data_IF_726226466788
#
_entry.id   IF_726226466788
#
_cell.length_a   1.000
_cell.length_b   1.000
_cell.length_c   1.000
_cell.angle_alpha   90.00
_cell.angle_beta   90.00
_cell.angle_gamma   90.00
#
_symmetry.space_group_name_H-M   'P 1'
#
loop_
_entity.id
_entity.type
_entity.pdbx_description
1 polymer ?
#
# COMPACT_ATOMS: atom_id res chain seq x y z
N UNK A 1 -19.19 12.59 -24.82
CA UNK A 1 -18.30 12.84 -24.11
C UNK A 1 -17.35 11.22 -23.83
N UNK A 2 -17.96 10.08 -23.32
CA UNK A 2 -17.47 8.87 -23.86
C UNK A 2 -17.53 8.05 -24.78
N UNK A 3 -17.27 8.62 -25.85
CA UNK A 3 -17.58 8.23 -27.40
C UNK A 3 -16.19 8.56 -27.66
N UNK A 4 -15.70 9.43 -27.26
CA UNK A 4 -14.35 10.24 -27.46
C UNK A 4 -13.09 9.25 -26.82
N UNK A 5 -13.69 9.00 -25.53
CA UNK A 5 -12.53 8.18 -24.60
C UNK A 5 -12.71 7.01 -23.94
N UNK A 6 -13.41 6.02 -25.00
CA UNK A 6 -13.99 4.45 -24.51
C UNK A 6 -12.94 4.00 -23.35
N UNK A 7 -11.77 3.95 -23.03
CA UNK A 7 -11.21 3.75 -21.63
C UNK A 7 -11.55 3.82 -20.61
N UNK A 8 -12.11 5.18 -20.53
CA UNK A 8 -12.84 5.89 -18.84
C UNK A 8 -14.04 4.55 -19.26
N UNK A 9 -14.59 4.14 -19.70
CA UNK A 9 -15.48 3.49 -19.50
C UNK A 9 -14.91 2.00 -18.52
N UNK A 10 -14.14 1.48 -18.89
CA UNK A 10 -13.22 0.61 -18.04
C UNK A 10 -12.67 0.98 -16.77
N UNK A 11 -12.26 2.34 -16.69
CA UNK A 11 -11.77 3.05 -15.25
C UNK A 11 -13.05 3.37 -14.69
N UNK A 12 -14.02 3.36 -14.60
CA UNK A 12 -15.23 3.48 -13.99
C UNK A 12 -15.20 2.18 -12.91
N UNK A 13 -15.23 1.00 -13.63
CA UNK A 13 -15.37 -0.06 -12.89
C UNK A 13 -13.85 -0.58 -11.72
N UNK A 14 -12.93 0.09 -12.18
CA UNK A 14 -11.73 0.09 -11.67
C UNK A 14 -11.72 1.22 -9.84
N UNK A 15 -12.29 2.42 -10.25
CA UNK A 15 -12.05 2.91 -9.59
C UNK A 15 -13.34 3.19 -8.39
N UNK A 16 -14.27 2.43 -8.88
CA UNK A 16 -15.47 2.35 -8.01
C UNK A 16 -14.93 1.15 -7.36
N UNK A 17 -13.93 0.22 -7.53
CA UNK A 17 -13.82 -0.80 -6.43
C UNK A 17 -12.01 -0.31 -5.61
N UNK A 18 -11.59 1.01 -6.10
CA UNK A 18 -10.36 0.82 -5.84
C UNK A 18 -10.00 1.80 -4.10
N UNK A 19 -9.29 1.11 -3.82
CA UNK A 19 -8.83 1.33 -2.57
C UNK A 19 -7.87 2.91 -2.30
N UNK A 20 -7.83 4.07 -1.75
CA UNK A 20 -7.02 4.58 -1.77
C UNK A 20 -5.83 4.32 -0.75
N UNK A 21 -4.37 4.79 -1.12
CA UNK A 21 -3.67 4.82 -0.09
C UNK A 21 -3.80 5.56 0.69
N UNK A 22 -2.60 4.62 1.80
CA UNK A 22 -3.42 5.12 3.47
C UNK A 22 -2.15 6.51 3.82
N UNK A 23 -2.52 7.45 2.64
CA UNK A 23 -1.65 8.58 2.65
C UNK A 23 -2.35 9.52 3.62
N UNK A 24 -3.24 9.97 3.86
CA UNK A 24 -4.24 10.61 4.93
C UNK A 24 -4.16 10.37 6.25
N UNK A 25 -4.33 8.83 6.26
CA UNK A 25 -4.32 7.83 7.85
C UNK A 25 -2.75 8.50 8.09
N UNK A 26 -1.47 8.35 7.79
CA UNK A 26 -0.32 8.11 7.49
C UNK A 26 0.80 9.19 7.60
N UNK A 27 -0.05 10.52 7.17
CA UNK A 27 0.33 11.92 7.23
C UNK A 27 2.31 11.84 6.53
N UNK A 28 3.01 12.39 7.51
CA UNK A 28 4.46 12.89 7.33
C UNK A 28 5.24 11.70 6.99
N UNK A 29 4.30 10.48 7.57
CA UNK A 29 5.38 8.74 7.73
C UNK A 29 4.86 7.98 6.19
N UNK A 30 3.90 8.78 5.44
CA UNK A 30 2.93 8.38 4.32
C UNK A 30 4.69 7.45 3.71
N UNK A 31 5.82 8.27 3.50
CA UNK A 31 7.08 7.69 2.50
C UNK A 31 7.81 6.30 3.54
N UNK A 32 7.88 6.49 4.61
CA UNK A 32 8.42 5.42 5.66
C UNK A 32 7.17 4.21 5.37
N UNK A 33 5.82 3.85 5.70
CA UNK A 33 4.92 3.45 5.53
C UNK A 33 5.25 2.42 4.05
N UNK A 34 5.10 3.41 2.81
CA UNK A 34 5.13 2.63 1.51
C UNK A 34 6.67 2.06 1.38
N UNK A 35 7.39 2.93 1.85
CA UNK A 35 8.83 1.78 1.72
C UNK A 35 9.03 0.79 2.64
N UNK A 36 7.86 0.39 3.80
CA UNK A 36 8.23 -0.85 4.19
C UNK A 36 7.50 -2.11 3.86
N UNK A 37 6.46 -1.54 3.25
CA UNK A 37 5.22 -2.23 2.29
C UNK A 37 5.91 -2.72 1.10
N UNK A 38 6.77 -1.98 0.31
CA UNK A 38 7.75 -2.52 -0.45
C UNK A 38 8.24 -3.75 -0.30
N UNK A 39 9.36 -2.89 0.19
CA UNK A 39 10.19 -4.08 0.71
C UNK A 39 10.53 -5.21 1.31
N UNK A 40 9.17 -5.62 2.12
CA UNK A 40 8.51 -6.43 2.75
C UNK A 40 7.66 -7.68 1.51
N UNK A 41 7.22 -6.93 0.74
CA UNK A 41 6.86 -7.38 -0.34
C UNK A 41 7.56 -8.01 -1.40
N UNK A 42 8.24 -7.10 -1.26
CA UNK A 42 9.91 -7.70 -2.32
C UNK A 42 10.76 -8.79 -2.11
N UNK A 43 10.72 -9.16 -0.26
CA UNK A 43 11.41 -9.81 0.09
C UNK A 43 10.95 -11.09 -0.49
N UNK A 44 9.46 -11.51 -0.30
CA UNK A 44 8.71 -12.32 -0.61
C UNK A 44 9.03 -12.60 -1.90
N UNK A 45 8.79 -11.91 -3.21
CA UNK A 45 9.30 -12.14 -4.18
C UNK A 45 10.66 -12.33 -4.51
N UNK A 46 11.31 -12.35 -3.83
CA UNK A 46 13.08 -12.93 -4.03
C UNK A 46 13.00 -13.95 -3.60
N UNK A 47 12.05 -14.54 -2.30
CA UNK A 47 11.60 -15.63 -1.65
C UNK A 47 12.61 -16.14 -0.28
N UNK A 48 13.34 -14.36 0.31
CA UNK A 48 13.83 -14.57 1.35
C UNK A 48 13.21 -14.52 2.81
N UNK A 49 11.69 -14.63 2.50
CA UNK A 49 10.88 -14.66 3.64
C UNK A 49 9.34 -15.37 3.17
N UNK A 50 8.39 -16.44 3.71
CA UNK A 50 7.30 -16.42 3.36
C UNK A 50 6.40 -15.62 3.23
N UNK A 51 4.92 -15.23 2.82
CA UNK A 51 4.31 -14.62 3.20
C UNK A 51 3.36 -14.17 4.55
N UNK A 52 3.42 -15.38 5.42
CA UNK A 52 2.74 -14.80 6.92
C UNK A 52 4.09 -14.53 7.93
N UNK A 53 5.26 -14.78 7.47
CA UNK A 53 6.25 -14.07 8.60
C UNK A 53 6.53 -12.77 7.98
N UNK A 54 6.47 -12.10 6.28
CA UNK A 54 6.67 -11.38 5.33
C UNK A 54 5.70 -10.10 6.36
N UNK A 55 4.19 -10.31 6.23
CA UNK A 55 3.35 -9.94 6.75
C UNK A 55 3.45 -9.28 8.47
N UNK A 56 4.07 -10.61 9.10
CA UNK A 56 4.01 -10.42 10.55
C UNK A 56 5.29 -9.33 10.99
N UNK A 57 6.55 -9.70 9.95
CA UNK A 57 7.36 -8.46 10.45
C UNK A 57 6.72 -6.86 9.57
N UNK A 58 6.59 -7.11 8.33
CA UNK A 58 5.49 -5.82 8.54
C UNK A 58 4.64 -5.04 9.17
N UNK A 59 4.18 -5.53 10.01
CA UNK A 59 2.85 -5.25 11.13
C UNK A 59 4.36 -4.70 12.18
N UNK A 60 4.96 -5.66 12.71
CA UNK A 60 5.88 -5.04 13.41
C UNK A 60 6.59 -3.82 13.43
N UNK A 61 6.82 -3.69 12.06
CA UNK A 61 7.66 -2.67 11.09
C UNK A 61 6.82 -1.04 11.43
N UNK A 62 5.94 -1.65 11.00
CA UNK A 62 4.40 -0.64 11.05
C UNK A 62 4.57 -0.17 12.40
N UNK A 63 3.79 -0.88 13.26
CA UNK A 63 3.55 -0.36 14.69
C UNK A 63 5.09 0.31 15.11
N UNK A 64 6.13 0.03 14.83
CA UNK A 64 7.27 1.27 15.23
C UNK A 64 7.76 2.23 14.41
N UNK A 65 7.03 2.09 12.92
CA UNK A 65 6.46 3.98 12.58
C UNK A 65 5.89 4.41 12.99
N UNK A 66 4.66 3.80 13.46
CA UNK A 66 3.53 4.65 14.39
C UNK A 66 4.03 5.03 15.53
N UNK A 67 4.67 4.61 16.08
CA UNK A 67 5.01 4.95 17.98
C UNK A 67 3.66 5.49 18.17
N UNK A 68 4.01 6.81 19.02
CA UNK A 68 2.48 7.26 19.61
C UNK A 68 0.79 7.70 18.54
N UNK A 69 1.56 7.32 17.10
CA UNK A 69 0.46 7.97 16.62
C UNK A 69 1.01 8.51 14.93
N UNK A 70 0.15 8.30 14.12
CA UNK A 70 0.08 8.80 12.69
C UNK A 70 0.24 10.30 12.95
N UNK A 71 1.84 11.29 12.78
CA UNK A 71 2.08 12.43 13.08
C UNK A 71 3.29 12.92 11.90
#
# INVERSE_FOLDING_TARGET
>A
MLAQAPYLATFSGILAKATPRPATQTRRKYAQVSKAIYNTSFNVLRRDSDGAGAVQTLQARLERIRARGWR
#
